data_IF_278966044501
#
_entry.id   IF_278966044501
#
_cell.length_a   1.000
_cell.length_b   1.000
_cell.length_c   1.000
_cell.angle_alpha   90.00
_cell.angle_beta   90.00
_cell.angle_gamma   90.00
#
_symmetry.space_group_name_H-M   'P 1'
#
loop_
_entity.id
_entity.type
_entity.pdbx_description
1 polymer ?
#
# COMPACT_ATOMS: atom_id res chain seq x y z
N UNK A 1 -7.65 49.06 33.88
CA UNK A 1 -9.06 49.61 32.95
C UNK A 1 -8.68 50.26 31.67
N UNK A 2 -9.39 50.04 30.60
CA UNK A 2 -9.20 50.53 28.89
C UNK A 2 -7.53 50.81 28.49
N UNK A 3 -7.16 50.20 27.99
CA UNK A 3 -6.88 50.66 25.98
C UNK A 3 -6.82 49.89 25.17
N UNK A 4 -7.38 49.74 24.37
CA UNK A 4 -6.74 49.64 22.39
C UNK A 4 -6.56 47.84 22.46
N UNK A 5 -6.83 47.21 21.43
CA UNK A 5 -6.78 47.73 20.42
C UNK A 5 -7.77 46.80 19.36
N UNK A 6 -8.66 47.41 18.23
CA UNK A 6 -9.54 46.87 17.46
C UNK A 6 -9.26 46.45 15.76
N UNK A 7 -9.41 45.46 15.32
CA UNK A 7 -9.55 45.15 14.22
C UNK A 7 -8.20 44.61 13.46
N UNK A 8 -8.71 43.59 12.78
CA UNK A 8 -7.90 43.14 11.59
C UNK A 8 -8.50 41.96 11.01
N UNK A 9 -9.73 41.45 10.47
CA UNK A 9 -9.50 41.12 9.19
C UNK A 9 -9.26 39.65 8.72
N UNK A 10 -10.58 39.21 8.13
CA UNK A 10 -11.01 38.38 7.21
C UNK A 10 -9.68 37.64 6.79
N UNK A 11 -9.15 36.26 7.38
CA UNK A 11 -8.77 34.98 6.78
C UNK A 11 -9.85 34.15 5.89
N UNK A 12 -10.29 34.41 5.03
CA UNK A 12 -9.41 34.00 3.53
C UNK A 12 -10.24 32.75 3.58
N UNK A 13 -11.43 32.47 2.48
CA UNK A 13 -11.79 31.16 2.27
C UNK A 13 -10.99 30.47 1.45
N UNK A 14 -10.83 29.82 2.30
CA UNK A 14 -9.46 28.79 1.55
C UNK A 14 -10.46 27.87 0.56
N UNK A 15 -10.49 28.03 -0.81
CA UNK A 15 -10.76 27.58 -1.77
C UNK A 15 -10.05 25.82 -2.04
N UNK A 16 -11.81 25.77 -2.65
CA UNK A 16 -11.18 23.78 -2.93
C UNK A 16 -11.95 22.81 -1.85
N UNK A 17 -12.82 23.05 -1.31
CA UNK A 17 -13.74 21.72 -0.55
C UNK A 17 -14.74 20.77 -1.83
N UNK A 18 -14.02 21.41 -3.35
CA UNK A 18 -14.72 20.83 -4.37
C UNK A 18 -14.04 19.32 -4.17
N UNK A 19 -13.08 19.01 -3.68
CA UNK A 19 -12.28 18.13 -3.46
C UNK A 19 -12.78 16.76 -2.62
N UNK A 20 -12.91 17.85 -1.60
CA UNK A 20 -13.71 16.60 -0.16
C UNK A 20 -14.97 16.16 -0.35
N UNK A 21 -15.55 17.15 -0.90
CA UNK A 21 -16.94 17.28 -0.94
C UNK A 21 -17.47 16.06 -2.16
N UNK A 22 -17.14 15.79 -3.17
CA UNK A 22 -17.07 14.54 -4.25
C UNK A 22 -16.55 13.50 -3.48
N UNK A 23 -15.71 13.57 -2.46
CA UNK A 23 -15.06 12.18 -1.86
C UNK A 23 -15.67 11.43 -0.53
N UNK A 24 -16.67 12.06 -0.32
CA UNK A 24 -17.92 11.71 0.59
C UNK A 24 -19.13 11.29 -0.01
N UNK A 25 -19.35 11.41 -1.14
CA UNK A 25 -20.73 10.85 -2.16
C UNK A 25 -20.36 9.67 -2.08
N UNK A 26 -19.20 8.73 -2.18
CA UNK A 26 -18.53 7.33 -2.02
C UNK A 26 -18.18 6.33 -1.41
N UNK A 27 -18.91 7.43 0.20
CA UNK A 27 -18.81 6.23 1.56
C UNK A 27 -17.01 6.00 1.61
N UNK A 28 -16.14 6.16 1.07
CA UNK A 28 -14.58 6.02 2.02
C UNK A 28 -14.07 5.12 0.83
N UNK A 29 -14.76 4.30 0.13
CA UNK A 29 -14.50 3.65 -0.82
C UNK A 29 -12.93 3.79 -1.89
N UNK A 30 -12.94 5.12 -2.11
CA UNK A 30 -11.70 5.46 -2.75
C UNK A 30 -10.26 5.86 -1.87
N UNK A 31 -10.38 5.53 -0.22
CA UNK A 31 -8.82 5.44 0.51
C UNK A 31 -8.80 4.20 0.95
N UNK A 32 -9.27 3.02 0.59
CA UNK A 32 -9.30 1.79 1.35
C UNK A 32 -7.89 0.90 0.58
N UNK A 33 -7.65 0.00 1.33
CA UNK A 33 -6.38 -1.16 0.93
C UNK A 33 -6.33 -1.30 -0.79
N UNK A 34 -7.65 -1.60 -1.01
CA UNK A 34 -7.99 -2.38 -2.44
C UNK A 34 -7.69 -0.84 -3.84
N UNK A 35 -8.07 0.44 -3.22
CA UNK A 35 -7.75 1.57 -4.07
C UNK A 35 -6.68 1.79 -4.46
N UNK A 36 -5.72 1.38 -3.57
CA UNK A 36 -4.26 2.10 -3.90
C UNK A 36 -3.71 0.73 -4.59
N UNK A 37 -4.43 -0.48 -4.59
CA UNK A 37 -3.64 -1.67 -5.22
C UNK A 37 -3.98 -1.90 -6.61
N UNK A 38 -5.34 -0.99 -7.08
CA UNK A 38 -5.50 -0.85 -8.29
C UNK A 38 -4.91 0.42 -9.05
N UNK A 39 -4.99 1.79 -8.30
CA UNK A 39 -4.31 2.89 -8.35
C UNK A 39 -2.63 2.66 -8.57
N UNK A 40 -1.83 1.64 -8.30
CA UNK A 40 -0.14 2.00 -8.10
C UNK A 40 -0.18 0.15 -8.73
N UNK A 41 -0.98 -0.43 -8.99
CA UNK A 41 -0.93 -2.05 -9.08
C UNK A 41 -0.78 -1.73 -11.17
N UNK A 42 -2.43 -1.67 -10.78
CA UNK A 42 -3.15 -2.26 -12.31
C UNK A 42 -3.20 -1.34 -12.73
N UNK A 43 -3.22 0.38 -13.10
CA UNK A 43 -3.46 1.01 -13.72
C UNK A 43 -2.23 1.73 -14.52
N UNK A 44 -0.55 1.92 -13.62
CA UNK A 44 0.57 2.30 -14.28
C UNK A 44 0.93 0.85 -15.23
N UNK A 45 0.15 -0.07 -14.82
CA UNK A 45 0.46 -1.20 -15.54
C UNK A 45 0.01 -1.06 -17.16
N UNK A 46 -1.46 -1.17 -17.17
CA UNK A 46 -2.50 -0.73 -17.96
C UNK A 46 -1.85 0.36 -18.80
N UNK A 47 -1.43 1.46 -18.45
CA UNK A 47 -0.97 2.38 -19.47
C UNK A 47 0.59 1.99 -19.77
N UNK A 48 1.02 1.93 -19.12
CA UNK A 48 2.16 1.00 -19.84
C UNK A 48 2.46 0.27 -21.27
N UNK A 49 1.08 -0.61 -20.83
CA UNK A 49 0.30 -1.25 -22.48
C UNK A 49 0.06 -1.20 -23.34
N UNK A 50 -0.87 0.36 -23.01
CA UNK A 50 -1.91 1.12 -23.87
C UNK A 50 -0.08 2.29 -24.45
N UNK A 51 0.50 2.44 -23.97
CA UNK A 51 1.20 3.41 -24.66
C UNK A 51 2.55 2.76 -25.26
N UNK A 52 2.74 1.51 -25.50
CA UNK A 52 3.34 0.60 -26.44
C UNK A 52 2.87 0.01 -27.38
N UNK A 53 1.24 -0.33 -26.81
CA UNK A 53 0.60 -1.11 -28.32
C UNK A 53 -0.26 -0.39 -28.67
N UNK A 54 -0.81 0.65 -28.25
CA UNK A 54 -2.30 1.45 -28.68
C UNK A 54 -3.33 1.03 -28.40
N UNK A 55 -3.31 -0.14 -27.69
CA UNK A 55 -4.86 -0.78 -27.46
C UNK A 55 -4.81 -1.70 -26.32
N UNK A 56 -5.63 -1.84 -25.64
CA UNK A 56 -5.98 -2.22 -24.39
C UNK A 56 -6.28 -4.21 -24.91
N UNK A 57 -5.14 -5.29 -24.78
CA UNK A 57 -6.06 -6.76 -24.16
C UNK A 57 -6.25 -7.57 -23.80
N UNK A 58 -6.51 -8.93 -23.65
CA UNK A 58 -6.61 -9.26 -22.27
C UNK A 58 -5.43 -9.94 -21.83
N UNK A 59 -4.29 -9.67 -22.39
CA UNK A 59 -3.09 -10.06 -21.46
C UNK A 59 -2.72 -9.12 -20.27
N UNK A 60 -2.83 -7.81 -21.20
CA UNK A 60 -3.07 -6.40 -20.23
C UNK A 60 -4.20 -6.33 -19.09
N UNK A 61 -5.49 -6.78 -19.27
CA UNK A 61 -6.09 -6.85 -18.26
C UNK A 61 -5.56 -7.56 -17.02
N UNK A 62 -5.11 -9.05 -17.59
CA UNK A 62 -4.65 -10.06 -16.27
C UNK A 62 -3.33 -10.16 -15.75
N UNK A 63 -2.41 -9.28 -16.31
CA UNK A 63 -1.36 -8.46 -16.14
C UNK A 63 -1.41 -7.29 -14.92
N UNK A 64 -2.82 -6.15 -15.48
CA UNK A 64 -3.00 -5.27 -14.18
C UNK A 64 -3.80 -6.00 -12.95
N UNK A 65 -4.20 -7.30 -13.24
CA UNK A 65 -5.30 -7.92 -11.51
C UNK A 65 -4.17 -8.38 -11.36
N UNK A 66 -2.85 -8.78 -11.42
CA UNK A 66 -1.61 -9.73 -11.15
C UNK A 66 -0.94 -8.62 -10.54
N UNK A 67 -0.72 -7.61 -11.32
CA UNK A 67 -0.58 -6.08 -10.79
C UNK A 67 -1.26 -5.45 -9.27
N UNK A 68 -2.10 -5.14 -9.43
CA UNK A 68 -2.75 -5.00 -8.58
C UNK A 68 -2.74 -5.66 -7.18
N UNK A 69 -2.89 -7.40 -7.41
CA UNK A 69 -3.16 -8.28 -6.32
C UNK A 69 -2.09 -8.08 -5.32
N UNK A 70 -0.57 -8.47 -6.53
CA UNK A 70 0.86 -8.18 -5.50
C UNK A 70 0.92 -6.97 -5.30
N UNK A 71 0.60 -5.88 -5.28
CA UNK A 71 0.94 -4.42 -5.10
C UNK A 71 -0.57 -4.42 -3.00
N UNK A 72 -1.62 -4.86 -3.44
CA UNK A 72 -2.33 -4.81 -2.37
C UNK A 72 -1.79 -6.25 -1.66
N UNK A 73 -0.91 -7.13 -1.68
CA UNK A 73 -0.48 -8.32 -0.39
C UNK A 73 0.86 -7.65 -0.16
N UNK A 74 1.70 -6.73 -0.79
CA UNK A 74 2.60 -6.32 -0.22
C UNK A 74 2.21 -4.88 0.71
N UNK A 75 1.08 -4.28 0.43
CA UNK A 75 1.06 -3.29 1.52
C UNK A 75 0.29 -4.03 2.60
N UNK A 76 -0.58 -5.22 2.55
CA UNK A 76 -0.88 -5.61 3.68
C UNK A 76 0.40 -6.55 4.87
N UNK A 77 1.14 -7.16 3.94
CA UNK A 77 2.30 -7.39 4.37
C UNK A 77 3.15 -6.51 5.22
N UNK A 78 3.68 -5.57 4.83
CA UNK A 78 4.73 -4.23 4.47
C UNK A 78 4.29 -3.17 6.24
N UNK A 79 2.62 -2.55 5.85
CA UNK A 79 1.87 -1.69 6.99
C UNK A 79 2.76 -2.83 8.39
N UNK A 80 1.97 -3.74 8.91
CA UNK A 80 2.33 -3.85 10.25
C UNK A 80 3.81 -3.88 10.46
N UNK A 81 4.88 -4.44 9.64
CA UNK A 81 6.23 -4.37 10.11
C UNK A 81 6.59 -2.52 10.09
N UNK A 82 6.36 -1.61 8.81
CA UNK A 82 6.60 -0.58 8.45
C UNK A 82 5.90 0.03 10.28
N UNK A 83 4.80 -0.16 10.74
CA UNK A 83 4.76 0.08 12.23
C UNK A 83 5.36 0.01 13.22
N UNK A 84 6.02 -1.60 13.38
CA UNK A 84 6.89 -1.94 14.58
C UNK A 84 7.81 -1.31 14.13
N UNK A 85 8.65 -0.97 13.36
CA UNK A 85 9.74 -0.39 12.96
C UNK A 85 10.09 1.25 13.19
N UNK A 86 9.14 2.08 12.74
CA UNK A 86 8.93 2.93 12.76
C UNK A 86 7.89 3.65 13.98
N UNK A 87 7.30 2.95 14.52
CA UNK A 87 5.88 3.93 15.38
C UNK A 87 5.94 3.17 16.19
N UNK A 88 6.21 2.40 16.65
CA UNK A 88 6.22 0.81 18.11
C UNK A 88 7.42 1.27 19.07
N UNK A 89 7.24 1.79 20.34
CA UNK A 89 7.79 1.81 21.33
C UNK A 89 8.76 0.56 22.35
N UNK A 90 7.64 -0.18 21.98
CA UNK A 90 8.14 -2.02 22.27
C UNK A 90 6.91 -2.35 21.96
N UNK A 91 7.74 -3.91 22.02
CA UNK A 91 6.57 -5.05 21.67
C UNK A 91 7.47 -6.61 22.55
N UNK A 92 6.51 -6.71 23.57
CA UNK A 92 6.24 -7.89 24.49
C UNK A 92 5.15 -8.80 25.02
N UNK A 93 5.38 -9.99 24.93
CA UNK A 93 4.38 -11.06 25.35
C UNK A 93 4.86 -12.59 25.39
N UNK A 94 4.37 -13.39 25.51
CA UNK A 94 4.80 -15.11 25.29
C UNK A 94 4.06 -15.80 24.49
N UNK A 95 3.73 -16.27 23.51
CA UNK A 95 3.40 -17.44 23.15
C UNK A 95 3.01 -18.51 24.12
N UNK A 96 2.03 -19.06 24.34
CA UNK A 96 2.13 -20.43 25.14
C UNK A 96 1.35 -21.35 24.32
N UNK A 97 2.10 -22.62 23.87
CA UNK A 97 1.63 -23.52 22.94
C UNK A 97 1.04 -24.40 23.47
N UNK A 98 -0.03 -25.25 22.99
CA UNK A 98 -0.60 -26.08 23.19
C UNK A 98 -0.58 -27.21 24.16
N UNK A 99 0.95 -27.45 23.74
CA UNK A 99 2.02 -28.70 24.50
C UNK A 99 2.61 -27.96 25.16
N UNK A 100 2.32 -26.64 25.99
CA UNK A 100 2.75 -26.38 27.30
C UNK A 100 4.10 -25.66 26.96
N UNK A 101 4.82 -25.38 26.21
CA UNK A 101 6.04 -24.69 25.66
C UNK A 101 5.63 -23.37 25.74
N UNK A 102 6.60 -22.04 25.81
CA UNK A 102 6.16 -20.82 26.20
C UNK A 102 7.95 -20.15 25.26
N UNK A 103 7.04 -19.76 24.46
CA UNK A 103 8.33 -18.78 23.23
C UNK A 103 7.96 -16.99 23.58
N UNK A 104 8.99 -16.66 23.89
CA UNK A 104 9.14 -14.78 24.21
C UNK A 104 8.84 -14.25 22.88
N UNK A 105 7.65 -13.39 22.96
CA UNK A 105 7.25 -12.53 21.63
C UNK A 105 7.30 -11.31 22.02
N UNK A 106 9.25 -10.92 20.74
CA UNK A 106 9.23 -9.76 20.82
C UNK A 106 9.16 -9.25 19.49
N UNK A 107 9.38 -7.76 18.77
CA UNK A 107 9.51 -6.97 17.96
C UNK A 107 9.79 -8.00 16.91
N UNK A 108 10.86 -8.60 16.76
CA UNK A 108 11.54 -9.04 15.56
C UNK A 108 11.03 -10.57 15.19
N UNK A 109 10.52 -11.28 16.45
CA UNK A 109 9.28 -12.27 16.04
C UNK A 109 8.51 -12.05 15.79
N UNK A 110 7.68 -11.11 15.38
CA UNK A 110 6.38 -10.20 14.76
C UNK A 110 6.26 -10.01 13.15
N UNK A 111 7.71 -9.45 13.28
CA UNK A 111 7.91 -8.84 11.57
C UNK A 111 8.67 -9.79 10.89
N UNK A 112 9.26 -10.95 11.32
CA UNK A 112 10.10 -12.30 10.80
C UNK A 112 9.49 -12.73 9.39
N UNK A 113 8.01 -12.91 9.65
CA UNK A 113 7.35 -14.21 8.82
C UNK A 113 6.61 -12.88 7.75
N UNK A 114 5.95 -11.85 7.43
CA UNK A 114 5.67 -11.03 6.94
C UNK A 114 7.12 -10.10 6.02
N UNK A 115 8.08 -9.92 7.07
CA UNK A 115 9.15 -9.60 5.92
C UNK A 115 9.79 -10.88 4.74
N UNK A 116 9.90 -12.44 5.46
CA UNK A 116 10.36 -13.17 4.56
C UNK A 116 9.32 -13.03 3.37
N UNK A 117 7.98 -12.96 3.90
CA UNK A 117 6.73 -13.12 2.52
C UNK A 117 7.62 -11.91 1.91
N UNK A 118 7.53 -10.61 2.39
CA UNK A 118 7.64 -9.58 1.02
C UNK A 118 9.32 -9.76 0.51
N UNK A 119 10.51 -10.37 1.17
CA UNK A 119 11.12 -11.02 0.29
C UNK A 119 10.99 -12.15 -0.82
N UNK A 120 10.19 -13.18 -0.69
CA UNK A 120 9.98 -14.10 -1.65
C UNK A 120 9.38 -12.96 -2.28
N UNK A 121 8.20 -12.35 -2.14
CA UNK A 121 7.29 -11.67 -3.31
C UNK A 121 8.08 -11.03 -4.27
N UNK A 122 9.10 -10.09 -3.42
CA UNK A 122 10.03 -9.28 -4.33
C UNK A 122 10.62 -10.32 -5.07
N UNK A 123 11.72 -11.31 -4.59
CA UNK A 123 12.11 -12.39 -5.59
C UNK A 123 11.16 -12.77 -6.64
N UNK A 124 10.51 -13.14 -6.52
CA UNK A 124 9.32 -14.12 -7.26
C UNK A 124 8.71 -12.94 -8.57
N UNK A 125 8.78 -11.69 -7.84
CA UNK A 125 8.36 -10.80 -9.34
C UNK A 125 9.20 -10.59 -10.43
N UNK A 126 10.59 -10.32 -9.71
CA UNK A 126 12.48 -10.24 -10.62
C UNK A 126 12.39 -11.76 -11.14
N UNK A 127 11.94 -12.89 -10.93
CA UNK A 127 11.84 -14.14 -11.37
C UNK A 127 11.05 -14.04 -12.44
N UNK A 128 10.30 -13.85 -12.44
CA UNK A 128 9.02 -13.43 -13.39
C UNK A 128 8.84 -12.50 -14.89
N UNK A 129 9.34 -11.37 -14.12
CA UNK A 129 10.03 -10.01 -15.29
C UNK A 129 11.35 -11.09 -15.89
N UNK A 130 12.55 -11.90 -15.39
CA UNK A 130 13.34 -12.14 -16.20
C UNK A 130 12.85 -13.16 -16.78
N UNK A 131 12.09 -13.62 -16.63
CA UNK A 131 11.56 -15.01 -17.81
C UNK A 131 10.55 -14.29 -18.88
N UNK A 132 9.86 -13.69 -18.24
CA UNK A 132 9.24 -12.65 -19.57
C UNK A 132 10.33 -12.31 -20.57
N UNK A 133 11.34 -11.85 -20.15
CA UNK A 133 12.34 -10.90 -21.08
C UNK A 133 12.89 -12.06 -22.17
N UNK A 134 13.17 -13.82 -21.26
CA UNK A 134 14.16 -14.13 -22.15
C UNK A 134 12.92 -15.10 -22.66
N UNK A 135 11.81 -15.18 -22.41
CA UNK A 135 10.74 -15.95 -23.42
C UNK A 135 10.17 -14.59 -24.74
N UNK A 136 10.96 -13.50 -24.45
CA UNK A 136 10.65 -12.22 -25.50
C UNK A 136 11.78 -12.62 -26.81
N UNK A 137 12.90 -13.08 -25.83
CA UNK A 137 13.79 -12.67 -26.77
C UNK A 137 14.39 -14.40 -27.02
N UNK A 138 14.09 -15.45 -27.29
CA UNK A 138 13.58 -16.55 -27.84
C UNK A 138 13.06 -16.65 -28.65
#
# INVERSE_FOLDING_TARGET
>A
MASAERSRASHGSSPSSAVAYNLELFGGRFHGDPWFALAWGGFPLLTGYFAVAGRIRLEAVLAAVFATLSSHAQRLLSTPVRTVRRRTASVSGTIVYRDGREEPLDAESLMRVPEAALKALAAAVVCLAVALVVLHAS
#
